data_IF_726681614139
#
_entry.id   IF_726681614139
#
_cell.length_a   1.000
_cell.length_b   1.000
_cell.length_c   1.000
_cell.angle_alpha   90.00
_cell.angle_beta   90.00
_cell.angle_gamma   90.00
#
_symmetry.space_group_name_H-M   'P 1'
#
loop_
_entity.id
_entity.type
_entity.pdbx_description
1 polymer ?
#
# COMPACT_ATOMS: atom_id res chain seq x y z
N UNK A 1 14.05 5.81 -5.01
CA UNK A 1 12.53 6.38 -4.81
C UNK A 1 11.94 7.27 -6.00
N UNK A 2 10.88 6.42 -6.85
CA UNK A 2 9.93 7.13 -7.73
C UNK A 2 9.29 7.63 -6.98
N UNK A 3 8.74 8.03 -6.16
CA UNK A 3 7.60 9.16 -5.52
C UNK A 3 7.33 10.06 -6.08
N UNK A 4 8.37 10.96 -5.89
CA UNK A 4 8.02 12.70 -6.55
C UNK A 4 7.90 12.39 -7.81
N UNK A 5 8.64 12.15 -8.84
CA UNK A 5 8.05 12.08 -10.23
C UNK A 5 6.79 11.70 -10.22
N UNK A 6 6.08 10.52 -9.68
CA UNK A 6 4.66 9.87 -9.77
C UNK A 6 3.76 10.94 -9.33
N UNK A 7 4.10 11.81 -8.38
CA UNK A 7 2.86 12.60 -7.75
C UNK A 7 3.35 13.93 -8.64
N UNK A 8 4.48 14.47 -9.37
CA UNK A 8 4.75 15.55 -10.20
C UNK A 8 3.76 15.43 -11.05
N UNK A 9 3.81 13.92 -11.94
CA UNK A 9 3.36 13.56 -13.15
C UNK A 9 1.56 13.60 -12.90
N UNK A 10 1.20 13.39 -12.17
CA UNK A 10 0.08 13.82 -11.52
C UNK A 10 -0.61 14.84 -11.57
N UNK A 11 -0.02 15.79 -10.71
CA UNK A 11 -0.55 17.01 -10.37
C UNK A 11 0.09 18.01 -11.99
N UNK A 12 0.83 17.53 -12.64
CA UNK A 12 0.62 18.15 -14.25
C UNK A 12 -0.39 17.90 -15.25
N UNK A 13 -1.51 16.79 -14.78
CA UNK A 13 -2.00 15.94 -15.28
C UNK A 13 -1.42 14.96 -16.58
N UNK A 14 -0.18 14.73 -16.16
CA UNK A 14 0.65 13.61 -17.70
C UNK A 14 0.05 12.44 -16.55
N UNK A 15 -0.80 11.87 -16.91
CA UNK A 15 -1.29 10.39 -16.08
C UNK A 15 -0.91 9.60 -16.97
N UNK A 16 -0.59 9.26 -18.15
CA UNK A 16 0.45 8.67 -18.97
C UNK A 16 1.90 8.50 -18.68
N UNK A 17 2.41 9.34 -18.13
CA UNK A 17 3.94 9.59 -17.55
C UNK A 17 3.97 8.68 -16.03
N UNK A 18 2.83 9.29 -15.49
CA UNK A 18 2.70 8.56 -14.07
C UNK A 18 2.30 7.38 -14.14
N UNK A 19 1.28 6.61 -15.03
CA UNK A 19 1.92 5.64 -15.06
C UNK A 19 2.67 4.84 -15.48
N UNK A 20 3.57 5.35 -16.53
CA UNK A 20 4.83 4.42 -17.12
C UNK A 20 5.55 4.38 -15.82
N UNK A 21 5.83 5.91 -14.94
CA UNK A 21 6.90 5.44 -13.96
C UNK A 21 6.11 4.98 -12.69
N UNK A 22 5.36 4.91 -12.19
CA UNK A 22 4.75 3.97 -10.89
C UNK A 22 4.91 2.33 -11.80
N UNK A 23 4.44 2.27 -13.00
CA UNK A 23 4.26 1.11 -12.99
C UNK A 23 6.39 0.37 -13.33
N UNK A 24 6.91 1.20 -13.28
CA UNK A 24 8.70 0.97 -13.41
C UNK A 24 9.06 0.89 -12.32
N UNK A 25 8.73 1.82 -11.40
CA UNK A 25 8.71 1.62 -9.63
C UNK A 25 8.17 0.66 -9.25
N UNK A 26 7.25 0.38 -9.26
CA UNK A 26 6.42 -1.20 -8.45
C UNK A 26 7.46 -2.44 -9.13
N UNK A 27 7.73 -2.11 -10.33
CA UNK A 27 8.95 -3.65 -11.05
C UNK A 27 9.87 -3.69 -10.36
N UNK A 28 10.68 -2.50 -10.00
CA UNK A 28 12.01 -1.93 -9.80
C UNK A 28 11.79 -2.70 -8.30
N UNK A 29 10.62 -2.35 -7.92
CA UNK A 29 11.36 -2.29 -6.04
C UNK A 29 10.41 -4.19 -6.49
N UNK A 30 10.03 -4.85 -6.89
CA UNK A 30 9.68 -6.10 -7.29
C UNK A 30 11.04 -7.45 -7.24
N UNK A 31 11.91 -6.98 -7.92
CA UNK A 31 13.14 -7.07 -8.95
C UNK A 31 13.98 -7.20 -7.79
N UNK A 32 14.00 -5.77 -7.14
CA UNK A 32 15.05 -5.91 -6.35
C UNK A 32 14.99 -6.57 -4.99
N UNK A 33 13.62 -6.64 -4.56
CA UNK A 33 13.44 -7.88 -3.55
C UNK A 33 13.41 -9.00 -4.03
N UNK A 34 12.87 -9.71 -5.01
CA UNK A 34 13.54 -10.54 -5.03
C UNK A 34 15.15 -11.11 -5.30
N UNK A 35 15.84 -10.49 -6.22
CA UNK A 35 17.24 -10.40 -6.00
C UNK A 35 18.35 -10.36 -4.61
N UNK A 36 17.41 -9.33 -3.80
CA UNK A 36 18.13 -9.45 -2.03
C UNK A 36 17.19 -10.68 -1.36
N UNK A 37 16.25 -11.50 -1.93
CA UNK A 37 16.21 -12.77 -1.17
C UNK A 37 17.53 -14.13 -1.60
N UNK A 38 17.19 -13.73 -3.01
CA UNK A 38 17.51 -14.98 -4.07
C UNK A 38 19.37 -15.11 -3.68
N UNK A 39 19.73 -13.92 -3.61
CA UNK A 39 21.38 -13.55 -3.10
C UNK A 39 21.82 -13.68 -1.47
N UNK A 40 20.96 -13.31 -0.87
CA UNK A 40 21.14 -12.88 0.35
C UNK A 40 21.79 -11.69 1.00
N UNK A 41 21.45 -10.89 0.35
CA UNK A 41 21.86 -9.55 0.69
C UNK A 41 21.27 -8.38 1.30
N UNK A 42 20.83 -9.01 2.22
CA UNK A 42 19.97 -8.19 3.26
C UNK A 42 20.40 -7.24 3.93
N UNK A 43 20.55 -6.30 3.85
CA UNK A 43 21.08 -5.78 5.28
C UNK A 43 19.61 -5.61 6.16
N UNK A 44 19.99 -5.50 7.64
CA UNK A 44 18.57 -4.89 8.45
C UNK A 44 18.54 -3.75 8.12
N UNK A 45 19.03 -3.00 7.65
CA UNK A 45 18.42 -1.62 7.33
C UNK A 45 17.26 -1.13 5.79
N UNK A 46 18.16 -1.86 4.85
CA UNK A 46 17.85 -2.37 3.54
C UNK A 46 16.13 -2.91 4.08
N UNK A 47 15.95 -4.11 4.75
CA UNK A 47 15.10 -4.92 4.90
C UNK A 47 13.56 -4.06 5.92
N UNK A 48 13.98 -2.79 6.38
CA UNK A 48 12.88 -1.55 6.97
C UNK A 48 12.89 -0.70 5.89
N UNK A 49 13.96 -0.60 5.38
CA UNK A 49 13.64 0.82 3.62
C UNK A 49 12.56 0.19 2.77
N UNK A 50 12.77 -0.52 2.28
CA UNK A 50 12.42 -1.02 1.07
C UNK A 50 10.70 -1.12 1.52
N UNK A 51 10.21 -2.09 2.61
CA UNK A 51 8.52 -1.60 2.82
C UNK A 51 7.87 -0.64 2.59
N UNK A 52 9.18 0.48 3.10
CA UNK A 52 8.71 1.64 3.68
C UNK A 52 8.16 2.83 2.58
N UNK A 53 9.63 2.64 1.28
CA UNK A 53 9.67 2.96 0.16
C UNK A 53 7.74 2.49 -0.67
N UNK A 54 7.91 1.43 -0.73
CA UNK A 54 6.69 0.81 -1.49
C UNK A 54 6.02 1.40 -0.90
N UNK A 55 5.24 1.60 0.47
CA UNK A 55 3.88 2.21 1.11
C UNK A 55 3.78 3.63 0.42
N UNK A 56 5.45 4.37 1.00
CA UNK A 56 5.26 5.74 0.93
C UNK A 56 4.73 6.06 -0.77
N UNK A 57 5.30 5.38 -1.91
CA UNK A 57 4.84 5.29 -3.27
C UNK A 57 3.46 5.30 -3.49
N UNK A 58 2.97 4.09 -2.53
CA UNK A 58 1.32 3.85 -2.65
C UNK A 58 0.37 4.71 -1.60
N UNK A 59 1.32 5.28 -1.03
CA UNK A 59 0.11 6.39 -0.37
C UNK A 59 0.00 7.68 -0.67
N UNK A 60 1.20 8.17 -1.15
CA UNK A 60 1.68 9.52 -2.03
C UNK A 60 0.18 9.52 -3.23
N UNK A 61 0.84 8.18 -3.66
CA UNK A 61 0.29 8.33 -5.34
C UNK A 61 -1.29 7.92 -4.83
N UNK A 62 -1.88 7.76 -4.20
CA UNK A 62 -3.65 7.50 -3.26
C UNK A 62 -4.07 9.24 -2.64
N UNK A 63 -3.29 9.67 -2.14
CA UNK A 63 -3.59 11.34 -1.47
C UNK A 63 -3.63 12.29 -2.76
N UNK A 64 -3.05 11.77 -4.04
CA UNK A 64 -2.83 12.69 -5.29
C UNK A 64 -4.13 12.47 -5.84
N UNK A 65 -4.29 11.08 -5.84
CA UNK A 65 -5.45 10.95 -6.88
C UNK A 65 -6.54 10.84 -6.00
N UNK A 66 -6.89 11.20 -4.89
CA UNK A 66 -7.73 11.63 -4.07
C UNK A 66 -7.67 13.13 -4.32
N UNK A 67 -6.74 13.80 -3.75
CA UNK A 67 -6.96 15.38 -4.03
C UNK A 67 -7.39 15.86 -5.37
N UNK A 68 -6.55 14.90 -6.00
CA UNK A 68 -7.91 15.38 -7.70
C UNK A 68 -8.97 14.67 -8.30
N UNK A 69 -10.05 14.33 -7.07
CA UNK A 69 -11.37 13.99 -7.01
C UNK A 69 -11.09 12.67 -7.87
N UNK A 70 -10.09 11.86 -8.05
CA UNK A 70 -10.51 10.87 -9.24
C UNK A 70 -10.33 9.34 -8.57
N UNK A 71 -10.28 9.18 -7.10
CA UNK A 71 -10.67 8.29 -6.73
C UNK A 71 -11.67 9.23 -5.34
N UNK A 72 -12.83 7.68 -4.58
CA UNK A 72 -12.86 8.81 -3.18
C UNK A 72 -12.74 8.76 -2.21
N UNK A 73 -12.66 10.33 -1.62
CA UNK A 73 -11.58 10.51 -0.21
C UNK A 73 -11.73 9.96 0.55
N UNK A 74 -12.73 9.50 1.40
CA UNK A 74 -13.44 8.29 2.35
C UNK A 74 -12.57 6.63 1.91
N UNK A 75 -11.91 6.56 0.41
CA UNK A 75 -11.02 5.14 0.21
C UNK A 75 -9.86 5.63 0.93
N UNK A 76 -9.18 6.58 0.20
CA UNK A 76 -8.78 7.21 0.74
C UNK A 76 -8.18 7.26 2.32
N UNK A 77 -8.57 7.87 2.75
CA UNK A 77 -8.71 8.22 4.46
C UNK A 77 -9.13 6.38 5.50
N UNK A 78 -9.59 5.41 4.56
CA UNK A 78 -10.00 4.46 5.24
C UNK A 78 -8.03 3.54 4.79
N UNK A 79 -7.94 3.63 3.64
CA UNK A 79 -6.02 3.41 3.33
C UNK A 79 -5.12 3.42 4.39
N UNK A 80 -4.87 4.97 4.55
CA UNK A 80 -4.45 5.68 5.70
C UNK A 80 -4.76 5.19 6.63
N UNK A 81 -5.66 5.54 7.35
CA UNK A 81 -6.23 4.64 8.61
C UNK A 81 -5.78 2.97 9.04
N UNK A 82 -5.65 2.04 8.01
CA UNK A 82 -5.69 0.54 7.80
C UNK A 82 -4.18 1.12 8.28
N UNK A 83 -3.33 1.60 7.71
CA UNK A 83 -1.67 1.53 7.79
C UNK A 83 -1.74 1.86 9.03
N UNK A 84 -1.86 3.14 9.55
CA UNK A 84 -1.55 3.62 10.54
C UNK A 84 -1.61 2.84 11.25
N UNK A 85 -3.12 2.31 11.70
CA UNK A 85 -3.48 0.73 12.78
C UNK A 85 -2.36 -0.21 12.61
N UNK A 86 -1.74 -0.38 11.70
CA UNK A 86 -0.78 -1.61 11.27
C UNK A 86 0.48 -1.39 11.86
N UNK A 87 0.72 -0.16 11.54
CA UNK A 87 1.88 0.49 11.98
C UNK A 87 2.16 0.83 13.51
N UNK A 88 0.99 1.35 13.98
CA UNK A 88 0.50 1.85 15.59
C UNK A 88 1.14 0.35 16.00
N UNK A 89 0.06 -0.41 16.15
CA UNK A 89 -0.24 -1.82 16.71
C UNK A 89 1.25 -2.27 16.51
N UNK A 90 2.15 -2.67 15.64
CA UNK A 90 3.49 -3.24 15.52
C UNK A 90 4.60 -2.41 16.40
N UNK A 91 4.64 -0.73 16.41
CA UNK A 91 5.04 -0.24 17.09
C UNK A 91 4.78 -0.61 19.04
N UNK A 92 3.56 -0.86 19.07
CA UNK A 92 3.26 -0.86 20.19
C UNK A 92 3.69 -2.34 20.77
N UNK A 93 3.27 -3.10 19.98
CA UNK A 93 3.80 -4.67 20.29
C UNK A 93 5.63 -4.69 20.80
N UNK A 94 6.50 -3.95 19.88
CA UNK A 94 7.38 -4.10 20.01
C UNK A 94 8.06 -3.44 21.33
N UNK A 95 7.64 -2.36 21.40
CA UNK A 95 7.98 -1.69 23.01
C UNK A 95 7.43 -2.53 24.15
N UNK A 96 6.89 -3.63 23.83
CA UNK A 96 6.54 -4.31 25.08
C UNK A 96 6.72 -5.68 25.00
N UNK A 97 6.90 -5.74 24.00
CA UNK A 97 7.71 -7.55 23.96
C UNK A 97 9.22 -7.32 23.78
N UNK A 98 9.72 -6.58 23.50
CA UNK A 98 10.99 -6.00 22.63
C UNK A 98 11.42 -7.12 21.23
N UNK A 99 10.45 -7.17 20.74
CA UNK A 99 10.14 -8.38 19.61
C UNK A 99 9.63 -7.73 18.40
N UNK A 100 10.22 -7.23 17.20
CA UNK A 100 9.80 -6.87 15.88
C UNK A 100 9.31 -8.45 15.38
N UNK A 101 7.60 -8.78 15.83
CA UNK A 101 7.01 -9.84 14.63
C UNK A 101 5.87 -8.89 13.96
N UNK A 102 6.57 -8.54 12.88
CA UNK A 102 5.63 -7.88 11.61
C UNK A 102 5.80 -9.33 11.10
N UNK A 103 4.40 -9.97 10.69
CA UNK A 103 3.94 -11.40 10.10
C UNK A 103 3.25 -10.84 8.57
N UNK A 104 3.33 -10.78 8.18
CA UNK A 104 3.23 -10.68 6.42
C UNK A 104 1.58 -11.55 6.26
N UNK A 105 0.35 -11.09 6.05
CA UNK A 105 -0.41 -11.62 5.83
C UNK A 105 -0.79 -11.22 4.56
N UNK A 106 -1.37 -12.85 3.87
CA UNK A 106 -1.88 -13.04 2.65
C UNK A 106 -2.80 -11.91 2.38
N UNK A 107 -3.67 -12.02 3.27
CA UNK A 107 -4.84 -10.27 3.30
C UNK A 107 -4.50 -9.41 2.90
N UNK A 108 -3.00 -8.81 3.60
CA UNK A 108 -2.68 -7.28 3.42
C UNK A 108 -1.81 -7.23 1.72
N UNK A 109 -1.11 -9.08 0.89
CA UNK A 109 -0.89 -8.83 -0.11
C UNK A 109 -2.20 -8.45 -1.13
N UNK A 110 -3.14 -9.07 -0.84
CA UNK A 110 -4.10 -8.74 -1.87
C UNK A 110 -4.88 -7.54 -1.69
N UNK A 111 -4.79 -7.02 -0.57
CA UNK A 111 -5.17 -5.40 -0.55
C UNK A 111 -4.36 -5.01 -1.29
N UNK A 112 -2.78 -4.93 -0.97
CA UNK A 112 -2.13 -4.18 -2.18
C UNK A 112 -2.02 -4.44 -3.64
N UNK A 113 -2.48 -5.95 -3.91
CA UNK A 113 -3.13 -5.89 -5.41
C UNK A 113 -3.58 -5.21 -5.82
N UNK A 114 -4.90 -4.87 -5.24
CA UNK A 114 -6.05 -4.67 -5.27
C UNK A 114 -5.73 -3.04 -5.52
N UNK A 115 -5.25 -2.40 -4.73
CA UNK A 115 -4.69 -1.05 -4.80
C UNK A 115 -3.83 -0.57 -5.79
N UNK A 116 -3.03 -1.25 -6.09
CA UNK A 116 -2.13 -1.42 -7.48
C UNK A 116 -2.94 -1.02 -8.45
N UNK A 117 -3.48 -2.10 -8.97
CA UNK A 117 -4.55 -2.24 -9.57
C UNK A 117 -5.48 -1.17 -9.91
N UNK A 118 -5.94 -1.07 -8.91
CA UNK A 118 -7.19 0.56 -8.81
C UNK A 118 -5.84 1.62 -9.50
N UNK A 119 -5.05 2.17 -8.92
CA UNK A 119 -3.89 3.36 -9.72
C UNK A 119 -3.99 3.31 -10.54
N UNK A 120 -3.10 1.87 -11.26
CA UNK A 120 -3.09 1.96 -12.39
C UNK A 120 -4.04 2.08 -13.63
N UNK A 121 -5.70 1.75 -13.36
CA UNK A 121 -6.51 1.48 -14.12
C UNK A 121 -6.98 2.93 -14.13
N UNK A 122 -7.10 4.07 -12.99
CA UNK A 122 -7.01 4.91 -12.63
C UNK A 122 -6.42 6.26 -13.15
N UNK A 123 -4.83 5.64 -13.25
CA UNK A 123 -4.19 6.70 -14.17
C UNK A 123 -4.00 6.03 -15.79
N UNK A 124 -4.58 5.00 -16.10
CA UNK A 124 -4.32 4.61 -17.56
C UNK A 124 -5.85 5.32 -18.28
N UNK A 125 -7.20 5.33 -17.35
CA UNK A 125 -8.18 5.36 -17.85
C UNK A 125 -8.32 6.88 -18.20
N UNK A 126 -8.01 7.60 -17.22
CA UNK A 126 -7.94 9.31 -17.26
C UNK A 126 -7.09 9.79 -18.43
N UNK A 127 -5.53 9.34 -18.37
CA UNK A 127 -4.64 9.64 -19.02
C UNK A 127 -4.57 9.57 -20.70
N UNK A 128 -5.99 8.45 -20.98
CA UNK A 128 -6.62 8.01 -22.45
C UNK A 128 -7.73 8.47 -22.41
N UNK A 129 -8.44 9.89 -21.22
CA UNK A 129 -9.68 10.20 -21.67
C UNK A 129 -10.80 9.57 -21.83
N UNK A 130 -10.70 8.32 -21.26
CA UNK A 130 -11.98 7.39 -21.56
C UNK A 130 -12.68 7.34 -20.17
N UNK A 131 -14.05 7.30 -20.26
CA UNK A 131 -14.91 6.80 -19.33
C UNK A 131 -15.02 5.70 -18.93
N UNK A 132 -14.89 5.51 -17.65
CA UNK A 132 -14.49 4.17 -16.74
C UNK A 132 -15.54 4.03 -15.59
N UNK A 133 -16.55 4.76 -15.50
CA UNK A 133 -17.13 4.78 -14.23
C UNK A 133 -17.90 3.77 -13.72
N UNK A 134 -18.35 2.50 -14.41
CA UNK A 134 -18.83 1.24 -13.88
C UNK A 134 -17.58 0.26 -13.22
N UNK A 135 -16.11 0.10 -14.09
CA UNK A 135 -15.71 -0.68 -13.62
C UNK A 135 -15.02 0.23 -12.54
N UNK A 136 -14.66 1.54 -12.37
CA UNK A 136 -14.28 2.44 -11.53
C UNK A 136 -14.99 1.57 -10.19
N UNK A 137 -16.14 1.90 -10.52
CA UNK A 137 -17.33 1.30 -9.06
C UNK A 137 -16.63 -0.12 -8.44
N UNK A 138 -16.64 -0.63 -9.46
CA UNK A 138 -16.48 -2.37 -9.08
C UNK A 138 -14.58 -2.07 -8.41
N UNK A 139 -13.59 -1.54 -8.93
CA UNK A 139 -12.53 -1.62 -8.33
C UNK A 139 -12.29 -0.47 -6.80
N UNK A 140 -13.24 0.29 -6.66
CA UNK A 140 -12.98 0.82 -5.18
C UNK A 140 -14.06 -0.01 -4.74
N UNK A 141 -14.90 -0.73 -4.62
CA UNK A 141 -15.87 -1.88 -4.14
C UNK A 141 -14.67 -2.66 -3.55
N UNK A 142 -13.93 -3.11 -4.47
CA UNK A 142 -12.80 -4.28 -3.89
C UNK A 142 -11.81 -3.92 -2.96
N UNK A 143 -11.45 -2.46 -3.26
CA UNK A 143 -10.54 -2.04 -2.79
C UNK A 143 -10.79 -2.01 -1.39
N UNK A 144 -11.97 -1.50 -1.31
CA UNK A 144 -12.60 -1.23 -0.13
C UNK A 144 -12.69 -2.48 0.79
N UNK A 145 -13.56 -3.57 0.16
CA UNK A 145 -13.80 -4.92 0.66
C UNK A 145 -12.24 -5.21 1.18
N UNK A 146 -11.42 -5.51 0.39
CA UNK A 146 -9.85 -5.97 0.27
C UNK A 146 -9.33 -5.30 1.90
N UNK A 147 -9.39 -3.87 1.71
CA UNK A 147 -8.88 -2.98 2.92
C UNK A 147 -9.88 -3.29 4.19
N UNK A 148 -10.93 -3.56 4.57
CA UNK A 148 -11.93 -3.75 5.49
C UNK A 148 -11.27 -5.05 6.13
N UNK A 149 -11.22 -6.38 5.07
CA UNK A 149 -10.88 -7.61 5.47
C UNK A 149 -9.23 -7.80 6.38
N UNK A 150 -8.78 -6.61 5.62
CA UNK A 150 -7.22 -7.12 5.70
C UNK A 150 -7.22 -6.33 7.14
N UNK A 151 -7.67 -5.29 7.65
CA UNK A 151 -7.73 -4.14 8.89
C UNK A 151 -8.45 -5.54 9.89
N UNK A 152 -9.64 -5.88 9.71
CA UNK A 152 -10.40 -6.94 10.82
C UNK A 152 -9.58 -8.41 10.94
N UNK A 153 -8.97 -8.80 10.11
CA UNK A 153 -7.61 -9.76 10.21
C UNK A 153 -6.69 -9.67 10.98
N UNK A 154 -5.96 -8.51 10.73
CA UNK A 154 -5.32 -8.12 12.08
C UNK A 154 -5.20 -7.54 13.24
N UNK A 155 -6.51 -7.11 13.16
CA UNK A 155 -6.75 -6.88 14.69
C UNK A 155 -7.35 -8.43 15.23
N UNK A 156 -7.75 -8.77 14.75
CA UNK A 156 -7.69 -10.25 15.73
C UNK A 156 -6.98 -11.33 15.87
N UNK A 157 -5.46 -11.31 15.48
CA UNK A 157 -4.53 -11.81 15.18
C UNK A 157 -4.06 -11.17 16.51
N UNK A 158 -4.33 -9.75 16.43
CA UNK A 158 -3.69 -9.15 17.55
C UNK A 158 -4.15 -9.18 18.51
N UNK A 159 -5.42 -9.12 18.84
CA UNK A 159 -5.83 -9.54 19.83
C UNK A 159 -5.81 -10.66 20.69
N UNK A 160 -5.42 -11.88 19.96
CA UNK A 160 -4.96 -13.18 20.66
C UNK A 160 -3.47 -13.14 20.85
N UNK A 161 -2.33 -12.45 20.34
CA UNK A 161 -1.15 -11.98 20.37
C UNK A 161 -1.02 -11.28 21.79
N UNK A 162 -1.76 -10.29 22.05
CA UNK A 162 -1.58 -9.47 23.18
C UNK A 162 -2.33 -9.78 24.72
N UNK A 163 -3.11 -11.22 23.93
CA UNK A 163 -3.71 -11.72 25.27
C UNK A 163 -2.90 -12.78 25.54
N UNK A 164 -2.08 -13.48 25.00
CA UNK A 164 -1.05 -14.30 25.48
C UNK A 164 0.24 -13.34 25.80
N UNK A 165 0.85 -12.36 25.06
CA UNK A 165 1.78 -11.53 26.21
C UNK A 165 1.63 -11.03 27.58
N UNK A 166 0.01 -10.77 27.91
CA UNK A 166 -0.69 -10.15 29.51
C UNK A 166 -0.38 -11.74 30.17
N UNK A 167 -0.26 -12.91 29.60
CA UNK A 167 -0.69 -14.15 30.52
C UNK A 167 0.29 -14.15 31.68
N UNK A 168 0.32 -14.09 32.90
CA UNK A 168 1.60 -14.34 33.86
C UNK A 168 1.54 -16.14 33.59
#
# INVERSE_FOLDING_TARGET
>A
MLTPPVVLFLIFDEHLLALGVFFVAGLSDGVDGFLAKRYGWKTRLGSILDPLADKTLLLATFITLGGLSLIPLWLVGLIILRDAIIVGWAAAYQAITQRLEIRPNLFSKFNTVAQILLALAVMFFNGMDLSWQAPQGILVVLVFVTTVLSGAVYLIEWAGKTRKALRP
#
